data_IF_786188559107
#
_entry.id   IF_786188559107
#
_cell.length_a   1.000
_cell.length_b   1.000
_cell.length_c   1.000
_cell.angle_alpha   90.00
_cell.angle_beta   90.00
_cell.angle_gamma   90.00
#
_symmetry.space_group_name_H-M   'P 1'
#
loop_
_entity.id
_entity.type
_entity.pdbx_description
1 polymer ?
#
# COMPACT_ATOMS: atom_id res chain seq x y z
N UNK A 1 2.24 33.94 11.33
CA UNK A 1 2.44 32.86 11.93
C UNK A 1 2.81 31.84 10.58
N UNK A 2 3.85 32.07 9.57
CA UNK A 2 3.66 30.44 9.03
C UNK A 2 3.81 29.07 8.82
N UNK A 3 3.15 27.91 8.93
CA UNK A 3 3.40 27.11 9.60
C UNK A 3 4.75 26.51 7.77
N UNK A 4 5.50 26.21 8.33
CA UNK A 4 6.30 25.63 7.00
C UNK A 4 5.62 24.80 6.31
N UNK A 5 5.44 24.76 4.75
CA UNK A 5 5.10 23.93 3.91
C UNK A 5 5.30 22.42 3.45
N UNK A 6 4.69 21.60 4.24
CA UNK A 6 4.74 20.01 4.27
C UNK A 6 5.86 19.24 4.28
N UNK A 7 6.35 19.33 5.61
CA UNK A 7 7.35 17.88 5.67
C UNK A 7 6.39 16.50 5.08
N UNK A 8 6.31 15.83 4.36
CA UNK A 8 5.79 14.93 3.72
C UNK A 8 5.76 13.51 5.12
N UNK A 9 4.92 13.93 5.55
CA UNK A 9 4.91 12.26 6.77
C UNK A 9 4.47 11.33 6.43
N UNK A 10 5.57 9.98 6.94
CA UNK A 10 5.34 8.56 6.09
C UNK A 10 4.59 8.30 7.01
N UNK A 11 2.95 7.66 7.40
CA UNK A 11 2.65 6.83 8.19
C UNK A 11 2.56 5.52 7.65
N UNK A 12 2.90 4.70 8.55
CA UNK A 12 2.53 3.06 8.23
C UNK A 12 1.82 2.82 8.90
N UNK A 13 0.37 2.29 7.83
CA UNK A 13 -1.01 1.84 7.61
C UNK A 13 -1.23 1.03 8.33
N UNK A 14 -0.10 -0.21 7.97
CA UNK A 14 0.20 -1.59 7.93
C UNK A 14 1.20 -2.40 7.66
N UNK A 15 1.42 -3.84 7.83
CA UNK A 15 2.14 -4.42 7.70
C UNK A 15 1.17 -5.79 8.11
N UNK A 16 1.53 -6.70 6.67
CA UNK A 16 0.93 -8.15 6.71
C UNK A 16 2.17 -9.27 6.57
N UNK A 17 2.50 -10.32 7.09
CA UNK A 17 3.06 -11.24 7.15
C UNK A 17 2.13 -12.61 6.91
N UNK A 18 1.64 -12.95 5.22
CA UNK A 18 1.10 -13.97 4.68
C UNK A 18 1.41 -14.81 4.42
N UNK A 19 0.72 -15.91 4.73
CA UNK A 19 1.46 -17.58 4.66
C UNK A 19 1.64 -18.02 3.10
N UNK A 20 0.88 -16.85 2.21
CA UNK A 20 1.55 -16.89 1.08
C UNK A 20 0.82 -15.69 0.06
N UNK A 21 1.97 -15.49 -1.15
CA UNK A 21 1.85 -14.65 -1.57
C UNK A 21 0.61 -13.60 -2.49
N UNK A 22 0.00 -14.69 -2.38
CA UNK A 22 -1.80 -14.52 -3.21
C UNK A 22 -2.63 -13.95 -1.90
N UNK A 23 -2.25 -14.27 -0.59
CA UNK A 23 -3.09 -14.13 0.21
C UNK A 23 -2.41 -12.55 0.96
N UNK A 24 -1.19 -12.26 0.77
CA UNK A 24 -0.30 -10.95 0.87
C UNK A 24 -1.07 -9.79 0.30
N UNK A 25 -1.15 -10.75 -1.52
CA UNK A 25 -2.00 -9.45 -2.74
C UNK A 25 -3.46 -9.22 -1.60
N UNK A 26 -3.84 -9.91 -1.44
CA UNK A 26 -5.56 -9.79 -0.89
C UNK A 26 -5.44 -9.01 -0.13
N UNK A 27 -4.70 -8.97 1.13
CA UNK A 27 -4.77 -7.81 2.21
C UNK A 27 -4.21 -6.87 1.55
N UNK A 28 -3.93 -6.21 0.69
CA UNK A 28 -2.86 -5.17 -0.08
C UNK A 28 -4.33 -4.39 -0.38
N UNK A 29 -5.13 -5.28 -1.45
CA UNK A 29 -6.17 -5.28 -1.95
C UNK A 29 -7.27 -4.44 -1.32
N UNK A 30 -7.46 -5.42 0.13
CA UNK A 30 -8.46 -5.11 1.06
C UNK A 30 -7.91 -3.51 1.97
N UNK A 31 -6.71 -3.30 2.12
CA UNK A 31 -6.32 -2.20 2.82
C UNK A 31 -5.92 -1.05 1.88
N UNK A 32 -5.70 -1.44 0.66
CA UNK A 32 -6.21 -0.38 -0.33
C UNK A 32 -7.23 0.64 -0.71
N UNK A 33 -8.79 -0.44 -0.42
CA UNK A 33 -9.53 -0.21 -0.68
C UNK A 33 -10.55 0.82 0.94
N UNK A 34 -10.10 0.15 2.01
CA UNK A 34 -10.54 0.93 3.33
C UNK A 34 -9.47 2.03 2.90
N UNK A 35 -8.80 2.15 2.89
CA UNK A 35 -8.05 3.52 2.84
C UNK A 35 -8.70 4.68 1.89
N UNK A 36 -8.38 4.02 0.39
CA UNK A 36 -9.54 4.99 -0.47
C UNK A 36 -10.50 5.11 -0.18
N UNK A 37 -11.45 4.47 0.83
CA UNK A 37 -12.76 4.80 1.30
C UNK A 37 -12.83 5.95 2.36
N UNK A 38 -12.12 5.82 3.21
CA UNK A 38 -11.56 6.91 3.83
C UNK A 38 -10.79 8.28 3.66
N UNK A 39 -10.30 8.43 2.50
CA UNK A 39 -9.71 9.23 1.90
C UNK A 39 -10.70 10.33 1.00
N UNK A 40 -10.86 11.79 0.98
CA UNK A 40 -11.26 12.52 0.19
C UNK A 40 -11.31 11.90 -1.34
N UNK A 41 -12.44 12.51 -1.93
CA UNK A 41 -12.37 11.76 -3.39
C UNK A 41 -11.10 12.16 -4.25
N UNK A 42 -10.38 13.54 -4.08
CA UNK A 42 -8.88 13.87 -4.80
C UNK A 42 -8.15 12.70 -4.61
N UNK A 43 -7.98 12.47 -3.18
CA UNK A 43 -6.70 11.78 -3.05
C UNK A 43 -7.29 10.52 -2.91
N UNK A 44 -8.27 9.38 -2.76
CA UNK A 44 -8.79 8.61 -2.90
C UNK A 44 -8.41 7.65 -4.40
N UNK A 45 -8.14 8.47 -5.42
CA UNK A 45 -7.90 8.54 -6.95
C UNK A 45 -7.10 7.70 -6.80
N UNK A 46 -5.71 7.79 -6.52
CA UNK A 46 -4.11 6.78 -6.92
C UNK A 46 -4.52 5.39 -5.94
N UNK A 47 -5.45 5.21 -5.06
CA UNK A 47 -5.54 4.27 -4.34
C UNK A 47 -6.71 3.34 -5.37
N UNK A 48 -7.68 3.93 -5.61
CA UNK A 48 -8.82 3.10 -6.52
C UNK A 48 -7.82 3.33 -8.41
N UNK A 49 -6.96 3.74 -8.72
CA UNK A 49 -6.06 2.97 -9.42
C UNK A 49 -5.37 1.71 -9.46
N UNK A 50 -4.86 1.95 -8.52
CA UNK A 50 -4.03 0.81 -7.94
C UNK A 50 -5.08 -0.74 -8.16
N UNK A 51 -6.63 -0.16 -7.50
CA UNK A 51 -6.74 -1.35 -7.12
C UNK A 51 -7.61 -1.84 -8.36
N UNK A 52 -7.57 -1.28 -9.47
CA UNK A 52 -7.84 -1.45 -10.98
C UNK A 52 -6.43 -1.89 -11.69
N UNK A 53 -5.28 -1.65 -11.65
CA UNK A 53 -4.40 -1.84 -12.42
C UNK A 53 -3.74 -3.48 -12.00
N UNK A 54 -4.25 -4.23 -13.12
CA UNK A 54 -4.01 -5.32 -13.14
C UNK A 54 -2.06 -5.60 -12.76
N UNK A 55 -1.44 -4.91 -14.04
CA UNK A 55 -0.28 -4.91 -14.16
C UNK A 55 0.36 -4.74 -12.98
N UNK A 56 -0.05 -3.46 -12.34
CA UNK A 56 0.81 -3.80 -10.58
C UNK A 56 0.45 -4.46 -9.74
N UNK A 57 -0.68 -5.39 -9.41
CA UNK A 57 -1.27 -6.33 -8.69
C UNK A 57 -0.32 -7.76 -9.53
N UNK A 58 0.05 -7.88 -10.97
CA UNK A 58 0.73 -8.94 -11.38
C UNK A 58 2.36 -8.49 -10.77
N UNK A 59 2.62 -7.35 -10.94
CA UNK A 59 4.55 -7.19 -10.17
C UNK A 59 4.04 -7.42 -9.16
N UNK A 60 3.27 -7.28 -8.11
CA UNK A 60 3.66 -7.22 -6.71
C UNK A 60 3.61 -8.71 -6.36
N UNK A 61 2.57 -9.54 -6.93
CA UNK A 61 2.62 -10.81 -6.98
C UNK A 61 3.89 -11.47 -6.78
N UNK A 62 4.61 -10.66 -8.32
CA UNK A 62 5.86 -11.20 -8.39
C UNK A 62 6.76 -11.08 -7.68
N UNK A 63 7.16 -10.01 -6.71
CA UNK A 63 7.74 -10.03 -5.71
C UNK A 63 7.65 -10.65 -4.51
N UNK A 64 5.94 -10.85 -4.02
CA UNK A 64 6.06 -11.69 -3.58
C UNK A 64 6.10 -13.24 -3.36
N UNK A 65 6.81 -14.16 -4.52
CA UNK A 65 6.41 -14.99 -5.00
C UNK A 65 7.86 -15.13 -5.12
N UNK A 66 8.92 -13.71 -5.33
CA UNK A 66 10.52 -14.46 -5.17
C UNK A 66 10.88 -14.12 -3.77
N UNK A 67 9.96 -13.93 -3.06
CA UNK A 67 10.41 -13.37 -1.09
C UNK A 67 10.22 -12.06 -1.01
N UNK A 68 10.31 -11.27 -1.95
CA UNK A 68 10.53 -9.73 -1.80
C UNK A 68 9.67 -9.32 -1.07
N UNK A 69 9.37 -8.59 0.08
CA UNK A 69 8.24 -7.34 0.30
C UNK A 69 7.74 -6.46 -0.25
N UNK A 70 6.33 -6.53 -0.92
CA UNK A 70 6.07 -5.40 -2.05
C UNK A 70 5.48 -3.96 -0.51
N UNK A 71 5.39 -3.05 -1.14
CA UNK A 71 5.07 -1.92 -0.48
C UNK A 71 4.21 -1.05 -1.36
N UNK A 72 3.51 -0.90 -1.04
CA UNK A 72 2.52 0.10 -1.79
C UNK A 72 2.33 1.87 -0.53
N UNK A 73 2.42 2.78 -1.80
CA UNK A 73 2.41 3.84 -1.15
C UNK A 73 1.20 4.78 -1.61
N UNK A 74 0.62 5.46 -0.96
CA UNK A 74 -0.67 6.40 -1.17
C UNK A 74 -0.47 7.40 -0.88
N UNK A 75 -1.00 8.71 -1.31
CA UNK A 75 -0.26 10.07 -1.12
C UNK A 75 -1.36 11.11 -0.51
N UNK A 76 -1.54 12.07 0.13
CA UNK A 76 -2.11 13.05 0.48
C UNK A 76 -1.57 14.42 0.05
N UNK A 77 -1.87 15.64 0.33
CA UNK A 77 -1.33 16.61 0.57
C UNK A 77 -0.29 16.85 0.72
N UNK A 78 -0.20 15.94 2.19
CA UNK A 78 1.03 16.18 2.98
C UNK A 78 1.08 15.30 3.38
N UNK A 79 0.93 13.99 3.66
CA UNK A 79 0.74 12.33 3.54
C UNK A 79 1.04 11.27 3.22
N UNK A 80 2.25 10.24 3.62
CA UNK A 80 1.87 9.27 2.72
C UNK A 80 2.14 8.34 3.12
N UNK A 81 1.05 7.55 3.01
CA UNK A 81 0.62 5.81 3.75
C UNK A 81 1.27 5.13 2.91
N UNK A 82 2.09 4.24 4.25
CA UNK A 82 2.70 3.18 3.52
C UNK A 82 1.61 1.73 3.86
N UNK A 83 1.96 1.02 2.54
CA UNK A 83 1.17 -0.54 3.04
C UNK A 83 2.46 -1.52 2.72
N UNK A 84 2.77 -2.40 3.57
CA UNK A 84 3.46 -3.21 3.50
C UNK A 84 3.27 -4.60 3.72
N UNK A 85 3.20 -5.82 2.92
CA UNK A 85 3.08 -7.22 2.69
C UNK A 85 4.21 -7.91 2.51
N UNK A 86 4.29 -8.82 3.41
CA UNK A 86 5.64 -9.63 3.79
C UNK A 86 5.25 -10.75 3.43
N UNK A 87 6.29 -11.56 2.38
CA UNK A 87 6.14 -13.04 1.86
C UNK A 87 6.12 -14.23 3.16
N UNK A 88 5.61 -15.27 2.63
CA UNK A 88 5.84 -16.11 3.51
C UNK A 88 7.63 -16.46 4.07
N UNK A 89 8.23 -16.31 5.21
CA UNK A 89 9.01 -16.60 5.61
C UNK A 89 9.85 -15.52 5.11
N UNK A 90 9.96 -14.00 4.41
CA UNK A 90 10.98 -12.94 5.11
C UNK A 90 10.59 -12.16 6.49
N UNK A 91 9.96 -12.40 7.46
CA UNK A 91 10.20 -11.92 9.17
C UNK A 91 10.97 -13.65 9.36
N UNK A 92 12.34 -13.32 9.51
CA UNK A 92 13.48 -13.82 10.27
C UNK A 92 14.05 -13.35 10.98
#
# INVERSE_FOLDING_TARGET
>A
MAYPLHETSSILLGSHDATSPRLALWWLRERARNVADQLDTAYAQPGRYWLRDESEHERALAYLTTGTAYQLALHDENTRYVLVAYPPGATS
#
